data_IF_996160051956
#
_entry.id   IF_996160051956
#
_cell.length_a   1.000
_cell.length_b   1.000
_cell.length_c   1.000
_cell.angle_alpha   90.00
_cell.angle_beta   90.00
_cell.angle_gamma   90.00
#
_symmetry.space_group_name_H-M   'P 1'
#
loop_
_entity.id
_entity.type
_entity.pdbx_description
1 polymer ?
#
# COMPACT_ATOMS: atom_id res chain seq x y z
N UNK A 1 1.88 14.08 -14.32
CA UNK A 1 2.24 12.67 -14.83
C UNK A 1 0.99 11.87 -15.41
N UNK A 2 -0.65 12.30 -15.45
CA UNK A 2 -1.03 11.83 -16.08
C UNK A 2 -0.94 12.12 -17.57
N UNK A 3 -0.81 12.78 -18.47
CA UNK A 3 0.38 13.57 -20.14
C UNK A 3 1.45 12.36 -20.18
N UNK A 4 2.21 11.72 -19.48
CA UNK A 4 3.24 10.72 -19.82
C UNK A 4 2.47 9.65 -19.96
N UNK A 5 1.47 9.26 -19.08
CA UNK A 5 1.05 8.05 -19.47
C UNK A 5 0.04 7.77 -20.37
N UNK A 6 -0.68 9.09 -21.47
CA UNK A 6 -1.06 9.18 -22.22
C UNK A 6 0.18 8.97 -23.50
N UNK A 7 1.11 10.01 -23.58
CA UNK A 7 2.24 9.48 -24.77
C UNK A 7 2.57 8.43 -24.53
N UNK A 8 3.24 7.85 -23.52
CA UNK A 8 3.48 6.62 -23.91
C UNK A 8 2.72 5.35 -23.91
N UNK A 9 1.38 5.71 -24.01
CA UNK A 9 0.25 4.48 -24.65
C UNK A 9 -0.09 5.31 -26.23
N UNK A 10 0.47 6.08 -26.82
CA UNK A 10 0.78 6.84 -28.18
C UNK A 10 -1.08 7.40 -27.98
N UNK A 11 -1.37 8.11 -27.27
CA UNK A 11 -2.29 9.05 -27.50
C UNK A 11 -1.96 10.73 -26.48
N UNK A 12 -2.46 11.27 -27.34
CA UNK A 12 -2.64 13.09 -27.24
C UNK A 12 -3.04 13.61 -26.12
N UNK A 13 -4.45 12.76 -25.92
CA UNK A 13 -5.58 13.26 -25.14
C UNK A 13 -6.40 11.75 -24.65
N UNK A 14 -7.02 11.90 -23.16
CA UNK A 14 -7.95 10.70 -22.65
C UNK A 14 -8.83 10.20 -24.14
N UNK A 15 -8.53 8.86 -24.41
CA UNK A 15 -9.90 8.46 -24.91
C UNK A 15 -11.74 9.17 -24.76
N UNK A 16 -12.12 9.17 -25.31
CA UNK A 16 -13.61 9.56 -26.05
C UNK A 16 -14.14 8.86 -24.54
N UNK A 17 -13.95 7.53 -24.95
CA UNK A 17 -14.60 6.33 -23.71
C UNK A 17 -13.42 5.89 -22.35
N UNK A 18 -14.73 5.42 -21.29
CA UNK A 18 -13.88 4.47 -20.32
C UNK A 18 -13.09 3.29 -21.09
N UNK A 19 -14.17 2.87 -21.89
CA UNK A 19 -13.60 1.57 -22.06
C UNK A 19 -12.51 1.64 -22.94
N UNK A 20 -12.32 2.92 -23.57
CA UNK A 20 -11.15 3.11 -24.60
C UNK A 20 -10.22 3.37 -23.82
N UNK A 21 -9.95 4.01 -22.52
CA UNK A 21 -9.17 4.61 -22.18
C UNK A 21 -8.53 3.13 -20.98
N UNK A 22 -9.39 2.56 -20.71
CA UNK A 22 -8.87 0.99 -19.71
C UNK A 22 -8.38 0.42 -21.22
N UNK A 23 -8.87 0.22 -22.03
CA UNK A 23 -7.93 -1.04 -22.81
C UNK A 23 -6.66 0.00 -23.72
N UNK A 24 -6.72 1.29 -23.95
CA UNK A 24 -5.74 1.57 -24.21
C UNK A 24 -4.70 2.59 -23.78
N UNK A 25 -4.93 2.80 -22.55
CA UNK A 25 -3.80 3.34 -21.57
C UNK A 25 -4.01 2.81 -20.36
N UNK A 26 -4.65 2.31 -19.37
CA UNK A 26 -4.49 2.14 -18.43
C UNK A 26 -3.76 0.54 -18.33
N UNK A 27 -4.68 -0.60 -18.59
CA UNK A 27 -3.96 -1.85 -19.01
C UNK A 27 -2.86 -2.17 -19.70
N UNK A 28 -2.77 -1.76 -20.87
CA UNK A 28 -1.14 -1.34 -21.52
C UNK A 28 -0.43 -1.08 -20.57
N UNK A 29 -0.41 0.26 -19.75
CA UNK A 29 0.72 0.87 -18.67
C UNK A 29 1.14 -0.43 -17.84
N UNK A 30 0.06 -1.05 -17.42
CA UNK A 30 0.36 -2.19 -16.20
C UNK A 30 1.09 -3.16 -16.85
N UNK A 31 0.78 -3.72 -18.67
CA UNK A 31 1.59 -4.85 -19.02
C UNK A 31 2.93 -4.23 -18.93
N UNK A 32 3.40 -3.23 -19.36
CA UNK A 32 4.28 -2.30 -20.11
C UNK A 32 5.38 -2.75 -18.01
N UNK A 33 4.54 -1.71 -17.12
CA UNK A 33 5.27 -2.16 -15.93
C UNK A 33 5.88 -3.34 -15.20
N UNK A 34 4.66 -4.52 -15.31
CA UNK A 34 5.01 -5.78 -15.27
C UNK A 34 6.48 -6.02 -16.17
N UNK A 35 6.30 -5.88 -17.68
CA UNK A 35 7.15 -6.41 -18.41
C UNK A 35 8.75 -6.09 -17.97
N UNK A 36 8.32 -4.25 -17.41
CA UNK A 36 9.70 -3.82 -16.91
C UNK A 36 10.42 -4.32 -15.76
N UNK A 37 9.53 -5.54 -15.26
CA UNK A 37 9.95 -6.08 -13.75
C UNK A 37 9.44 -5.26 -12.75
N UNK A 38 8.26 -4.49 -12.86
CA UNK A 38 7.64 -3.91 -11.89
C UNK A 38 6.49 -5.93 -10.79
N UNK A 39 6.90 -5.42 -10.00
CA UNK A 39 6.38 -6.33 -8.48
C UNK A 39 5.28 -5.94 -8.25
N UNK A 40 4.96 -4.54 -8.34
CA UNK A 40 3.54 -3.58 -7.81
C UNK A 40 3.40 -2.63 -8.02
N UNK A 41 2.50 -2.24 -8.03
CA UNK A 41 1.63 -0.63 -8.56
C UNK A 41 1.54 0.02 -6.81
N UNK A 42 1.47 1.29 -6.46
CA UNK A 42 1.90 1.70 -5.55
C UNK A 42 1.25 3.36 -5.57
N UNK A 43 0.25 3.54 -5.04
CA UNK A 43 -1.14 4.43 -4.63
C UNK A 43 -1.16 5.50 -3.66
N UNK A 44 -0.57 6.97 -4.07
CA UNK A 44 -0.54 8.20 -2.99
C UNK A 44 -2.21 8.01 -2.78
N UNK A 45 -2.97 7.60 -2.59
CA UNK A 45 -4.35 7.73 -2.24
C UNK A 45 -4.82 8.42 -1.11
N UNK A 46 -4.33 7.61 -0.25
CA UNK A 46 -4.29 8.73 1.42
C UNK A 46 -4.12 10.24 1.20
N UNK A 47 -2.91 10.90 -0.01
CA UNK A 47 -2.80 11.94 0.42
C UNK A 47 -3.55 12.99 -0.20
N UNK A 48 -4.39 12.25 -1.09
CA UNK A 48 -5.70 13.10 -2.29
C UNK A 48 -7.05 12.78 -2.06
N UNK A 49 -7.20 11.94 -0.98
CA UNK A 49 -8.78 11.03 -0.44
C UNK A 49 -8.95 10.06 0.18
N UNK A 50 -9.53 9.62 1.25
CA UNK A 50 -10.31 8.48 1.70
C UNK A 50 -9.31 7.07 1.01
N UNK A 51 -9.14 6.15 1.71
CA UNK A 51 -8.83 5.05 1.24
C UNK A 51 -10.23 4.24 1.02
N UNK A 52 -11.16 4.84 1.12
CA UNK A 52 -12.77 4.46 0.67
C UNK A 52 -13.28 4.03 -0.36
N UNK A 53 -12.89 2.63 -1.31
CA UNK A 53 -13.38 2.55 -2.30
C UNK A 53 -14.72 1.48 -2.90
N UNK A 54 -15.18 2.28 -2.76
CA UNK A 54 -16.56 1.83 -2.79
C UNK A 54 -16.70 0.57 -4.60
N UNK A 55 -17.52 -0.14 -4.44
CA UNK A 55 -17.94 -0.71 -5.59
C UNK A 55 -18.63 0.39 -6.49
N UNK A 56 -18.40 0.03 -8.11
CA UNK A 56 -19.33 1.59 -8.74
C UNK A 56 -19.30 0.57 -9.94
N UNK A 57 -20.90 0.77 -10.54
CA UNK A 57 -21.68 0.26 -11.75
C UNK A 57 -20.75 0.93 -12.74
N UNK A 58 -20.23 -0.08 -13.86
CA UNK A 58 -19.89 0.31 -15.02
C UNK A 58 -20.59 1.21 -15.46
N UNK A 59 -21.83 1.52 -15.87
CA UNK A 59 -22.44 2.22 -16.51
C UNK A 59 -22.35 3.84 -15.73
N UNK A 60 -22.26 3.80 -14.32
CA UNK A 60 -22.00 5.39 -14.06
C UNK A 60 -20.74 5.80 -13.83
N UNK A 61 -19.69 4.45 -13.81
CA UNK A 61 -18.39 5.17 -14.29
C UNK A 61 -18.44 5.32 -15.56
N UNK A 62 -18.82 5.04 -16.18
CA UNK A 62 -18.92 5.60 -17.71
C UNK A 62 -19.64 7.00 -17.93
N UNK A 63 -20.68 7.58 -17.36
CA UNK A 63 -21.57 8.29 -17.45
C UNK A 63 -20.55 9.91 -16.64
N UNK A 64 -19.97 9.26 -15.95
CA UNK A 64 -18.90 10.37 -14.81
C UNK A 64 -17.64 10.67 -15.85
N UNK A 65 -17.09 9.20 -16.71
CA UNK A 65 -15.99 9.91 -17.55
C UNK A 65 -16.54 10.68 -18.57
N UNK A 66 -17.63 10.14 -19.08
CA UNK A 66 -18.15 10.99 -20.71
C UNK A 66 -17.90 12.45 -20.07
N UNK A 67 -18.70 12.81 -19.00
CA UNK A 67 -19.31 14.61 -18.21
C UNK A 67 -17.32 15.24 -18.21
N UNK A 68 -16.59 14.46 -18.06
CA UNK A 68 -15.53 14.85 -17.22
C UNK A 68 -14.38 14.48 -17.97
N UNK A 69 -14.12 13.67 -19.28
CA UNK A 69 -13.08 13.27 -19.71
C UNK A 69 -12.29 14.70 -20.47
N UNK A 70 -10.81 14.88 -20.32
CA UNK A 70 -10.50 16.05 -20.63
C UNK A 70 -10.83 17.31 -19.98
N UNK A 71 -11.40 17.45 -19.38
CA UNK A 71 -12.15 18.42 -18.62
C UNK A 71 -11.18 18.75 -17.15
N UNK A 72 -10.58 19.94 -16.91
CA UNK A 72 -10.10 19.98 -15.44
C UNK A 72 -11.05 19.64 -14.61
N UNK A 73 -10.72 18.93 -13.37
CA UNK A 73 -12.14 18.43 -12.89
C UNK A 73 -12.86 19.29 -11.83
N UNK A 74 -14.27 18.21 -12.04
CA UNK A 74 -15.12 19.13 -10.92
C UNK A 74 -14.99 18.71 -9.34
N UNK A 75 -15.48 19.33 -8.62
CA UNK A 75 -15.62 19.13 -7.03
C UNK A 75 -15.36 17.74 -6.85
N UNK A 76 -14.36 17.30 -5.73
CA UNK A 76 -13.76 15.89 -5.59
C UNK A 76 -15.50 14.75 -4.94
N UNK A 77 -16.36 15.49 -4.60
CA UNK A 77 -17.47 14.54 -4.78
C UNK A 77 -18.31 13.48 -6.32
N UNK A 78 -18.24 14.84 -6.99
CA UNK A 78 -18.77 14.20 -7.87
C UNK A 78 -17.32 13.02 -9.05
N UNK A 79 -16.40 13.18 -8.35
CA UNK A 79 -15.69 12.30 -9.21
C UNK A 79 -14.83 11.21 -8.69
N UNK A 80 -15.71 10.55 -7.27
CA UNK A 80 -14.50 10.09 -6.32
C UNK A 80 -15.60 8.73 -7.36
N UNK A 81 -16.65 8.34 -7.91
CA UNK A 81 -17.08 7.15 -7.88
C UNK A 81 -16.27 6.65 -9.09
N UNK A 82 -15.59 7.64 -10.08
CA UNK A 82 -15.03 7.06 -11.26
C UNK A 82 -13.62 6.46 -11.00
N UNK A 83 -12.92 7.12 -9.63
CA UNK A 83 -11.54 7.06 -8.96
C UNK A 83 -11.51 5.49 -8.38
N UNK A 84 -12.82 5.58 -7.49
CA UNK A 84 -13.49 3.67 -7.34
C UNK A 84 -13.38 3.00 -7.66
N UNK A 85 -13.96 3.39 -9.45
CA UNK A 85 -14.11 2.17 -9.98
C UNK A 85 -12.51 2.27 -11.24
N UNK A 86 -11.86 3.51 -11.26
CA UNK A 86 -10.61 2.86 -11.77
C UNK A 86 -9.56 2.19 -10.54
N UNK A 87 -9.68 2.89 -9.87
CA UNK A 87 -8.68 1.93 -8.50
C UNK A 87 -9.00 0.54 -8.65
N UNK A 88 -10.40 0.20 -8.27
CA UNK A 88 -10.47 -1.53 -8.49
C UNK A 88 -10.55 -1.75 -9.56
N UNK A 89 -10.49 -1.31 -10.95
CA UNK A 89 -9.95 -1.84 -12.01
C UNK A 89 -8.73 -2.37 -12.43
N UNK A 90 -7.84 -0.74 -11.58
CA UNK A 90 -6.37 -0.99 -11.71
C UNK A 90 -5.88 -2.64 -10.96
N UNK A 91 -6.79 -2.80 -9.49
CA UNK A 91 -6.61 -3.71 -8.74
C UNK A 91 -6.85 -5.20 -9.11
N UNK A 92 -7.83 -5.31 -10.31
CA UNK A 92 -7.92 -6.38 -10.42
C UNK A 92 -6.73 -7.49 -11.72
N UNK A 93 -6.55 -5.89 -12.17
CA UNK A 93 -5.62 -5.91 -13.50
C UNK A 93 -4.32 -6.36 -12.77
N UNK A 94 -3.79 -5.69 -11.80
CA UNK A 94 -2.64 -5.81 -10.93
C UNK A 94 -2.68 -7.57 -10.45
N UNK A 95 -3.55 -7.91 -10.03
CA UNK A 95 -4.03 -9.20 -9.44
C UNK A 95 -3.66 -10.40 -10.54
N UNK A 96 -4.37 -10.18 -12.02
CA UNK A 96 -3.95 -10.44 -12.92
C UNK A 96 -3.19 -10.38 -13.69
N UNK A 97 -1.77 -9.86 -13.68
CA UNK A 97 -0.81 -9.77 -13.94
C UNK A 97 0.17 -10.52 -12.64
N UNK A 98 -0.17 -10.50 -11.86
CA UNK A 98 0.29 -11.08 -10.39
C UNK A 98 1.35 -9.78 -10.06
N UNK A 99 0.68 -8.78 -9.99
CA UNK A 99 1.62 -7.91 -9.25
C UNK A 99 0.92 -7.46 -7.68
N UNK A 100 1.70 -7.09 -6.58
CA UNK A 100 0.82 -6.31 -5.42
C UNK A 100 0.31 -4.66 -5.82
N UNK A 101 -0.70 -4.83 -5.04
CA UNK A 101 -0.83 -3.09 -4.95
C UNK A 101 -0.58 -2.55 -3.48
N UNK A 102 0.06 -1.69 -3.33
CA UNK A 102 0.36 -1.16 -2.33
C UNK A 102 -0.21 0.24 -1.86
N UNK A 103 -0.55 0.53 -0.80
CA UNK A 103 -1.57 1.74 -0.46
C UNK A 103 -0.65 2.25 1.00
N UNK A 104 -0.52 3.62 0.88
CA UNK A 104 -0.37 4.40 1.92
C UNK A 104 -1.27 4.18 3.21
N UNK A 105 -0.89 3.98 4.65
CA UNK A 105 -1.94 3.85 5.57
C UNK A 105 -1.70 4.43 6.76
N UNK A 106 -0.37 5.10 6.77
CA UNK A 106 -0.19 6.20 7.46
C UNK A 106 -0.51 7.80 7.07
N UNK A 107 -0.52 8.11 8.49
CA UNK A 107 -0.57 9.69 8.64
C UNK A 107 0.18 10.46 8.83
N UNK A 108 0.82 10.90 7.95
CA UNK A 108 1.75 12.05 8.17
C UNK A 108 2.45 13.25 6.96
N UNK A 109 0.99 13.35 5.99
CA UNK A 109 1.07 14.35 5.03
C UNK A 109 0.99 15.72 5.03
N UNK A 110 1.68 16.26 6.45
CA UNK A 110 1.47 17.46 6.63
C UNK A 110 -0.12 18.08 7.26
N UNK A 111 -0.15 19.32 7.64
CA UNK A 111 -1.67 20.09 8.15
C UNK A 111 -2.57 19.66 7.17
N UNK A 112 -2.50 19.61 5.91
CA UNK A 112 -3.99 19.16 5.31
C UNK A 112 -4.85 17.77 5.24
N UNK A 113 -3.84 16.90 5.95
CA UNK A 113 -3.97 15.11 5.51
C UNK A 113 -5.31 14.90 6.82
N UNK A 114 -6.00 14.33 5.73
CA UNK A 114 -7.00 13.29 6.78
C UNK A 114 -6.64 11.93 6.78
N UNK A 115 -6.45 12.26 8.23
CA UNK A 115 -5.86 11.18 8.97
C UNK A 115 -7.04 9.95 8.92
N UNK A 116 -8.69 10.55 9.23
CA UNK A 116 -9.49 9.63 9.21
C UNK A 116 -9.50 8.60 7.72
N UNK A 117 -9.40 9.34 6.61
CA UNK A 117 -9.09 9.09 5.69
C UNK A 117 -8.34 8.41 5.06
N UNK A 118 -7.33 8.07 6.16
CA UNK A 118 -5.81 6.87 5.27
C UNK A 118 -6.30 5.86 7.01
N UNK A 119 -7.04 5.85 7.36
CA UNK A 119 -7.56 4.37 8.28
C UNK A 119 -7.41 2.92 7.34
N UNK A 120 -6.82 2.08 7.41
CA UNK A 120 -6.53 1.02 6.60
C UNK A 120 -7.90 0.22 6.92
N UNK A 121 -9.09 0.37 7.61
CA UNK A 121 -10.70 -0.17 7.65
C UNK A 121 -11.31 0.14 6.86
N UNK A 122 -11.17 1.75 6.39
CA UNK A 122 -11.46 2.26 4.83
C UNK A 122 -11.63 0.91 3.70
N UNK A 123 -10.40 0.21 3.90
CA UNK A 123 -10.22 -0.99 2.85
C UNK A 123 -11.10 -2.27 2.85
N UNK A 124 -11.67 -2.51 3.68
CA UNK A 124 -12.53 -3.31 3.99
C UNK A 124 -13.49 -3.79 3.03
N UNK A 125 -13.73 -2.69 2.11
CA UNK A 125 -15.03 -2.90 0.84
C UNK A 125 -13.86 -3.80 -0.48
N UNK A 126 -12.75 -3.56 -0.57
CA UNK A 126 -11.57 -3.54 -1.26
C UNK A 126 -11.10 -5.31 -0.75
N UNK A 127 -10.95 -5.52 0.53
CA UNK A 127 -10.11 -6.26 1.11
C UNK A 127 -11.75 -7.71 1.44
N UNK A 128 -12.43 -7.54 0.96
CA UNK A 128 -13.52 -8.70 0.84
C UNK A 128 -14.37 -8.72 -0.20
N UNK A 129 -14.00 -8.00 -1.03
CA UNK A 129 -14.50 -8.51 -2.10
C UNK A 129 -13.69 -9.84 -3.02
N UNK A 130 -14.55 -10.57 -3.25
CA UNK A 130 -14.13 -12.00 -4.22
C UNK A 130 -13.04 -11.74 -5.22
N UNK A 131 -14.11 -10.40 -5.96
CA UNK A 131 -13.21 -10.62 -7.25
C UNK A 131 -11.69 -9.97 -7.25
N UNK A 132 -11.45 -9.31 -6.30
CA UNK A 132 -10.23 -8.71 -5.80
C UNK A 132 -8.97 -10.05 -5.07
N UNK A 133 -9.51 -11.12 -4.98
CA UNK A 133 -8.87 -12.20 -3.68
C UNK A 133 -7.50 -12.67 -4.85
N UNK A 134 -7.26 -12.23 -5.77
CA UNK A 134 -6.61 -12.77 -6.37
C UNK A 134 -5.17 -11.50 -6.21
N UNK A 135 -5.40 -10.33 -6.12
CA UNK A 135 -4.80 -9.50 -5.51
C UNK A 135 -4.14 -9.07 -4.24
N UNK A 136 -2.74 -9.34 -4.06
CA UNK A 136 -2.03 -9.09 -3.12
C UNK A 136 -2.18 -7.47 -2.74
N UNK A 137 -2.95 -7.00 -1.38
CA UNK A 137 -3.41 -5.55 -1.09
C UNK A 137 -1.87 -5.84 0.26
N UNK A 138 -0.94 -4.71 -0.21
CA UNK A 138 0.33 -4.45 0.52
C UNK A 138 -0.09 -2.95 1.59
N UNK A 139 -0.44 -3.03 2.73
CA UNK A 139 -0.64 -1.53 3.32
C UNK A 139 0.53 -1.13 3.87
N UNK A 140 1.49 -0.20 3.12
CA UNK A 140 2.60 0.35 3.41
C UNK A 140 2.57 1.28 4.77
N UNK A 141 3.90 1.15 5.69
CA UNK A 141 3.88 2.29 6.52
C UNK A 141 2.84 1.75 8.35
N UNK A 142 2.59 0.48 7.81
CA UNK A 142 1.53 0.09 8.90
C UNK A 142 0.84 1.04 9.68
N UNK A 143 0.10 1.25 8.96
CA UNK A 143 -1.37 1.73 9.69
C UNK A 143 -1.12 3.04 10.99
N UNK A 144 -0.17 3.76 10.89
CA UNK A 144 0.01 4.49 12.57
C UNK A 144 -0.90 5.71 12.21
N UNK A 145 -2.00 6.21 13.05
CA UNK A 145 -2.37 5.57 14.54
C UNK A 145 -3.08 4.65 14.23
N UNK A 146 -3.51 4.32 13.57
CA UNK A 146 -4.39 2.54 13.31
C UNK A 146 -3.76 1.51 13.40
N UNK A 147 -2.59 1.31 14.24
CA UNK A 147 -1.92 -0.01 14.48
C UNK A 147 -2.32 -1.24 14.56
N UNK A 148 -3.43 -0.92 15.51
CA UNK A 148 -4.18 -1.98 16.12
C UNK A 148 -5.16 -2.73 15.00
N UNK A 149 -5.81 -1.70 14.43
CA UNK A 149 -6.89 -2.23 12.94
C UNK A 149 -6.05 -2.36 11.86
N UNK A 150 -5.25 -1.85 11.62
CA UNK A 150 -4.42 -2.76 10.85
C UNK A 150 -4.34 -4.72 10.91
N UNK A 151 -3.38 -4.20 12.28
CA UNK A 151 -3.65 -5.75 12.77
C UNK A 151 -4.75 -7.02 12.38
N UNK A 152 -5.88 -6.32 12.66
CA UNK A 152 -6.92 -7.11 12.46
C UNK A 152 -7.21 -7.35 11.05
N UNK A 153 -6.94 -6.42 10.21
CA UNK A 153 -7.02 -6.51 8.95
C UNK A 153 -5.80 -7.72 8.28
N UNK A 154 -5.13 -8.22 9.15
CA UNK A 154 -4.31 -9.57 8.57
C UNK A 154 -4.90 -10.98 8.49
N UNK A 155 -5.92 -10.95 9.00
CA UNK A 155 -6.63 -12.12 8.96
C UNK A 155 -7.08 -12.67 7.39
N UNK A 156 -7.51 -11.07 6.64
CA UNK A 156 -7.77 -11.55 5.39
C UNK A 156 -6.41 -11.92 4.11
N UNK A 157 -7.09 -12.59 3.51
CA UNK A 157 -5.84 -13.45 3.07
C UNK A 157 -5.08 -12.88 2.27
N UNK A 158 -5.52 -11.57 0.97
CA UNK A 158 -4.96 -11.16 0.76
C UNK A 158 -3.97 -9.85 1.15
N UNK A 159 -4.29 -9.83 2.01
CA UNK A 159 -3.68 -8.66 3.47
C UNK A 159 -2.14 -8.68 3.67
N UNK A 160 -1.20 -7.64 3.37
CA UNK A 160 0.14 -7.33 4.05
C UNK A 160 0.24 -6.24 4.68
N UNK A 161 1.24 -5.95 5.72
CA UNK A 161 2.12 -5.05 5.63
C UNK A 161 3.25 -4.68 5.46
N UNK A 162 4.18 -3.55 5.69
CA UNK A 162 5.10 -3.21 6.21
C UNK A 162 5.36 -2.25 7.21
N UNK A 163 6.49 -1.79 7.82
CA UNK A 163 6.50 -0.99 8.79
C UNK A 163 7.35 0.24 8.47
N UNK A 164 7.78 0.47 7.17
CA UNK A 164 8.59 1.37 6.71
C UNK A 164 7.50 3.16 6.93
N UNK A 165 8.46 4.04 7.02
CA UNK A 165 8.07 5.29 8.01
C UNK A 165 8.36 5.47 8.98
N UNK A 166 7.54 4.15 9.92
CA UNK A 166 7.17 3.80 11.52
C UNK A 166 8.63 3.74 11.70
N UNK A 167 9.56 3.03 11.31
CA UNK A 167 11.03 3.02 11.66
C UNK A 167 11.71 4.29 11.56
N UNK A 168 11.25 5.47 10.73
CA UNK A 168 11.68 7.07 10.80
C UNK A 168 10.97 7.39 12.37
N UNK A 169 10.07 6.99 12.48
CA UNK A 169 9.08 8.57 12.43
C UNK A 169 8.91 8.32 14.81
N UNK A 170 8.75 6.60 14.91
CA UNK A 170 8.84 6.22 16.38
C UNK A 170 10.03 5.92 16.63
N UNK A 171 9.91 5.64 18.07
CA UNK A 171 11.66 5.02 19.02
C UNK A 171 11.36 3.29 18.66
N UNK A 172 12.10 3.10 18.56
CA UNK A 172 12.72 1.64 18.91
C UNK A 172 11.62 0.68 19.72
N UNK A 173 11.52 0.93 20.93
CA UNK A 173 10.54 1.03 22.12
C UNK A 173 9.39 0.97 21.81
N UNK A 174 8.80 2.23 21.47
CA UNK A 174 7.78 2.29 21.02
C UNK A 174 7.18 1.37 19.60
N UNK A 175 8.07 1.03 18.73
CA UNK A 175 7.33 0.31 18.00
C UNK A 175 8.22 -1.02 17.85
N UNK A 176 8.81 -1.55 18.74
CA UNK A 176 8.78 -2.78 19.64
C UNK A 176 7.35 -3.21 20.20
N UNK A 177 7.05 -2.37 20.61
CA UNK A 177 5.54 -2.86 21.15
C UNK A 177 4.27 -3.21 20.12
N UNK A 178 4.50 -2.56 18.98
CA UNK A 178 3.64 -2.42 17.86
C UNK A 178 4.03 -3.89 17.01
N UNK A 179 5.44 -4.23 16.55
CA UNK A 179 5.80 -5.19 16.13
C UNK A 179 5.00 -6.51 16.90
N UNK A 180 5.11 -6.59 18.48
CA UNK A 180 4.71 -7.97 19.09
C UNK A 180 3.61 -7.67 19.06
N UNK A 181 2.65 -6.81 19.19
CA UNK A 181 1.05 -7.12 18.57
C UNK A 181 0.79 -7.70 17.43
N UNK A 182 1.63 -7.35 16.14
CA UNK A 182 1.41 -7.96 14.66
C UNK A 182 2.01 -9.82 14.51
N UNK A 183 3.18 -9.41 15.66
CA UNK A 183 4.08 -10.83 15.46
C UNK A 183 3.41 -12.22 16.21
N UNK A 184 2.69 -11.72 17.19
CA UNK A 184 1.59 -12.91 18.26
C UNK A 184 0.37 -13.17 17.24
N UNK A 185 -0.15 -12.28 16.23
CA UNK A 185 -1.59 -12.91 15.48
C UNK A 185 -1.04 -13.52 14.26
N UNK A 186 -0.62 -12.74 12.80
CA UNK A 186 -0.46 -13.00 11.63
C UNK A 186 1.50 -12.93 11.34
N UNK A 187 2.50 -13.32 11.54
CA UNK A 187 4.12 -13.04 11.57
C UNK A 187 4.45 -12.65 9.78
N UNK A 188 3.76 -14.06 9.14
CA UNK A 188 3.70 -14.43 7.64
C UNK A 188 3.72 -13.52 6.64
N UNK A 189 2.70 -12.16 7.20
CA UNK A 189 2.12 -10.99 6.95
C UNK A 189 3.03 -9.78 7.16
N UNK A 190 3.92 -9.50 8.27
CA UNK A 190 4.38 -8.62 8.30
C UNK A 190 5.97 -8.20 7.43
N UNK A 191 5.89 -7.37 6.99
CA UNK A 191 7.38 -7.03 6.31
C UNK A 191 7.87 -5.73 6.61
N UNK A 192 9.33 -5.72 5.92
CA UNK A 192 10.22 -4.52 6.21
C UNK A 192 10.14 -3.94 4.87
N UNK A 193 10.14 -2.78 4.87
CA UNK A 193 10.61 -1.69 4.63
C UNK A 193 11.01 -0.05 5.31
N UNK A 194 12.04 1.03 4.72
CA UNK A 194 12.04 1.76 5.47
C UNK A 194 11.61 3.19 4.90
N UNK A 195 10.50 3.20 3.83
CA UNK A 195 10.56 4.56 2.69
C UNK A 195 11.72 5.35 2.65
N UNK A 196 12.62 4.99 2.58
CA UNK A 196 13.94 6.11 2.24
C UNK A 196 13.62 7.16 1.42
N UNK A 197 14.22 8.14 1.93
CA UNK A 197 13.43 10.07 1.00
C UNK A 197 14.35 11.31 1.64
N UNK A 198 14.15 12.20 0.90
CA UNK A 198 15.12 13.11 1.05
C UNK A 198 14.07 13.80 1.66
N UNK A 199 13.71 13.53 3.14
CA UNK A 199 12.51 14.94 3.85
C UNK A 199 12.90 16.06 3.75
N UNK A 200 14.68 15.91 4.47
CA UNK A 200 14.85 17.72 4.74
C UNK A 200 16.19 17.78 3.64
N UNK A 201 16.41 19.20 4.00
CA UNK A 201 17.55 19.64 3.30
C UNK A 201 18.39 18.52 3.85
N UNK A 202 18.49 18.63 5.27
CA UNK A 202 20.04 17.95 6.37
C UNK A 202 19.53 16.13 6.19
N UNK A 203 18.41 15.99 5.68
CA UNK A 203 18.76 14.49 5.71
C UNK A 203 18.12 13.98 4.46
N UNK A 204 19.15 13.15 3.61
CA UNK A 204 19.03 12.41 2.22
C UNK A 204 18.25 11.71 2.19
N UNK A 205 18.13 10.57 1.34
CA UNK A 205 17.61 9.30 1.22
C UNK A 205 18.86 8.49 1.89
N UNK A 206 19.74 8.37 1.80
CA UNK A 206 20.59 7.62 2.24
C UNK A 206 20.86 7.64 3.62
N UNK A 207 20.70 8.81 4.24
CA UNK A 207 20.64 9.23 5.63
C UNK A 207 19.33 8.38 6.62
N UNK A 208 18.30 8.85 6.02
CA UNK A 208 16.84 8.43 6.26
C UNK A 208 17.04 6.42 6.13
N UNK A 209 17.56 6.16 5.15
CA UNK A 209 17.45 4.99 5.18
C UNK A 209 18.01 4.14 5.55
N UNK A 210 19.38 4.75 6.13
CA UNK A 210 20.13 3.79 7.67
C UNK A 210 19.29 4.18 8.67
N UNK A 211 18.73 5.31 8.72
CA UNK A 211 17.92 5.45 10.43
C UNK A 211 17.25 4.23 10.40
N UNK A 212 16.12 4.60 9.19
CA UNK A 212 15.13 3.68 9.16
C UNK A 212 15.25 2.06 9.75
N UNK A 213 16.56 1.78 8.64
CA UNK A 213 17.16 0.31 8.91
C UNK A 213 17.61 0.07 10.28
N UNK A 214 18.57 0.90 11.04
CA UNK A 214 19.02 0.70 11.94
C UNK A 214 17.59 0.63 13.44
N UNK A 215 16.96 1.33 13.12
CA UNK A 215 15.45 1.49 14.26
C UNK A 215 15.07 0.46 13.79
N UNK A 216 14.12 0.05 12.66
CA UNK A 216 13.57 -0.99 12.41
C UNK A 216 14.20 -2.25 12.99
N UNK A 217 15.48 -2.69 12.63
CA UNK A 217 15.91 -3.86 12.84
C UNK A 217 15.97 -3.93 14.85
N UNK A 218 16.36 -2.79 15.13
CA UNK A 218 16.73 -2.69 16.66
C UNK A 218 15.09 -2.91 17.37
N UNK A 219 14.46 -2.17 16.84
CA UNK A 219 12.96 -2.74 17.29
C UNK A 219 12.21 -3.97 17.47
N UNK A 220 12.57 -4.48 16.37
CA UNK A 220 12.36 -5.75 15.91
C UNK A 220 13.36 -7.08 17.02
N UNK A 221 14.67 -6.38 17.12
CA UNK A 221 15.10 -6.99 18.14
C UNK A 221 14.37 -7.10 20.00
N UNK A 222 13.83 -5.98 20.06
CA UNK A 222 13.37 -6.10 21.57
C UNK A 222 12.32 -6.80 21.11
N UNK A 223 11.37 -6.91 20.23
CA UNK A 223 10.13 -6.81 20.34
C UNK A 223 10.39 -8.55 20.45
N UNK A 224 10.73 -9.24 19.93
CA UNK A 224 11.67 -10.56 20.12
C UNK A 224 12.27 -10.72 21.12
N UNK A 225 13.08 -10.10 21.41
CA UNK A 225 13.43 -10.32 22.87
C UNK A 225 12.61 -10.28 24.43
N UNK A 226 11.16 -9.44 24.22
CA UNK A 226 10.49 -9.53 24.89
C UNK A 226 9.58 -10.80 24.63
N UNK A 227 9.06 -10.98 23.61
CA UNK A 227 8.12 -12.71 23.60
C UNK A 227 9.05 -13.87 24.17
N UNK A 228 10.52 -13.90 23.42
CA UNK A 228 11.76 -14.53 24.28
C UNK A 228 11.57 -14.97 26.13
N UNK A 229 11.43 -14.02 26.72
CA UNK A 229 11.53 -13.39 28.24
C UNK A 229 10.51 -13.54 28.74
N UNK A 230 9.41 -13.74 27.86
CA UNK A 230 7.98 -14.15 28.47
C UNK A 230 7.81 -15.57 28.10
N UNK A 231 8.61 -16.53 27.75
CA UNK A 231 8.45 -17.58 27.56
C UNK A 231 7.58 -18.15 26.33
N UNK A 232 6.64 -16.91 25.71
CA UNK A 232 5.69 -17.36 24.54
C UNK A 232 6.95 -18.22 22.82
N UNK A 233 7.78 -17.58 22.65
CA UNK A 233 8.74 -17.82 21.39
C UNK A 233 9.94 -19.20 22.34
N UNK A 234 10.40 -19.92 20.94
CA UNK A 234 11.61 -20.39 21.42
C UNK A 234 12.69 -19.52 20.84
N UNK A 235 13.85 -19.44 21.26
CA UNK A 235 15.14 -18.57 20.21
C UNK A 235 15.29 -19.10 18.63
N UNK A 236 14.90 -20.44 18.35
CA UNK A 236 14.82 -20.68 16.69
C UNK A 236 13.69 -20.27 16.10
N UNK A 237 12.57 -19.78 17.12
CA UNK A 237 11.03 -19.21 16.56
C UNK A 237 11.67 -17.42 16.44
N UNK A 238 12.09 -16.97 17.34
CA UNK A 238 12.78 -15.74 17.12
C UNK A 238 13.27 -15.23 15.86
N UNK A 239 13.83 -16.47 15.74
CA UNK A 239 15.21 -16.14 14.55
C UNK A 239 14.19 -16.14 13.02
N UNK A 240 13.88 -17.62 13.27
CA UNK A 240 12.79 -17.51 11.81
C UNK A 240 12.19 -16.14 11.54
N UNK A 241 11.37 -15.84 12.79
CA UNK A 241 10.59 -14.61 12.71
C UNK A 241 11.13 -13.17 12.53
N UNK A 242 12.63 -13.34 12.55
CA UNK A 242 13.42 -12.29 12.31
C UNK A 242 13.70 -12.46 10.76
N UNK A 243 13.71 -13.43 9.97
CA UNK A 243 14.15 -13.82 8.61
C UNK A 243 12.69 -13.60 7.78
N UNK A 244 11.84 -14.05 8.38
CA UNK A 244 10.41 -13.88 8.24
C UNK A 244 9.71 -12.27 7.92
N UNK A 245 10.63 -11.13 8.65
CA UNK A 245 9.87 -9.98 8.76
C UNK A 245 11.02 -9.62 7.74
N UNK A 246 12.35 -9.40 8.24
CA UNK A 246 13.43 -8.72 7.36
C UNK A 246 13.75 -9.05 5.49
N UNK A 247 13.16 -10.37 5.47
CA UNK A 247 13.60 -11.10 4.23
C UNK A 247 12.11 -11.87 3.37
N UNK A 248 11.66 -13.04 4.34
CA UNK A 248 11.10 -13.98 3.69
C UNK A 248 9.80 -14.07 2.87
N UNK A 249 9.35 -13.30 3.92
CA UNK A 249 7.73 -12.76 3.53
C UNK A 249 7.48 -11.73 2.36
N UNK A 250 8.87 -10.97 2.21
CA UNK A 250 9.08 -10.12 0.69
C UNK A 250 9.30 -10.95 -0.04
N UNK A 251 10.45 -11.77 0.08
CA UNK A 251 10.33 -12.48 -0.74
C UNK A 251 10.01 -13.94 -1.56
N UNK A 252 8.69 -14.20 -0.60
CA UNK A 252 7.38 -14.86 -0.68
C UNK A 252 6.27 -14.75 -1.52
N UNK A 253 6.49 -12.99 -1.16
CA UNK A 253 5.05 -12.54 -1.78
C UNK A 253 5.47 -12.24 -3.41
N UNK A 254 6.84 -11.67 -3.40
CA UNK A 254 6.76 -10.83 -5.09
C UNK A 254 7.50 -11.75 -5.84
N UNK A 255 7.88 -12.86 -5.24
CA UNK A 255 8.50 -13.68 -6.14
C UNK A 255 10.10 -13.87 -6.25
N UNK A 256 10.92 -13.23 -5.27
CA UNK A 256 12.38 -13.01 -5.73
C UNK A 256 13.19 -13.96 -4.26
#
# INVERSE_FOLDING_TARGET
MRQRYLKDAGVDKPPATLADYLARVVTPTLERHRQGGAVAEKFEAAYLRSLAFDKVDRSDADHIYQRFAGKFGPAQPEYKPLQDFLFRYIAAECGRLRMAVHLHTMAGAGGYFDVGGANPLNLESVLNDPSLRKTTIVMVHGGWPFTREIGALLTKPNAYLDFSAQDLSLTPATLAAILREWLEFVPEKVMFGTDAYPYIPEMGWEESGWIAARTGRQALAIALTGMLRDGEISRTRASELARMVLRENARKLYGL
#
